data_IF_618784988389
#
_entry.id   IF_618784988389
#
_cell.length_a   1.000
_cell.length_b   1.000
_cell.length_c   1.000
_cell.angle_alpha   90.00
_cell.angle_beta   90.00
_cell.angle_gamma   90.00
#
_symmetry.space_group_name_H-M   'P 1'
#
loop_
_entity.id
_entity.type
_entity.pdbx_description
1 polymer ?
#
# COMPACT_ATOMS: atom_id res chain seq x y z
N UNK A 1 -45.00 30.98 8.16
CA UNK A 1 -45.13 29.86 8.77
C UNK A 1 -44.51 28.89 8.24
N UNK A 2 -43.74 28.02 8.55
CA UNK A 2 -42.65 27.14 7.33
C UNK A 2 -42.51 27.67 6.13
N UNK A 3 -41.07 27.30 5.68
CA UNK A 3 -39.98 26.27 5.40
C UNK A 3 -38.97 26.93 5.53
N UNK A 4 -37.75 27.20 6.52
CA UNK A 4 -36.67 26.22 7.35
C UNK A 4 -35.38 26.57 5.71
N UNK A 5 -34.45 27.41 6.90
CA UNK A 5 -33.28 27.63 6.35
C UNK A 5 -32.54 26.48 5.78
N UNK A 6 -32.08 26.23 4.49
CA UNK A 6 -31.37 25.73 4.13
C UNK A 6 -29.83 25.93 4.47
N UNK A 7 -29.56 24.97 5.38
CA UNK A 7 -28.66 24.95 5.77
C UNK A 7 -27.68 24.74 4.57
N UNK A 8 -26.76 25.54 4.32
CA UNK A 8 -25.49 25.33 3.42
C UNK A 8 -24.94 24.45 4.26
N UNK A 9 -25.03 23.50 4.94
CA UNK A 9 -23.54 22.82 5.30
C UNK A 9 -23.04 22.29 4.33
N UNK A 10 -21.91 22.97 3.78
CA UNK A 10 -20.53 22.58 2.83
C UNK A 10 -20.18 21.38 3.71
N UNK A 11 -20.58 20.89 2.46
CA UNK A 11 -19.36 19.65 2.60
C UNK A 11 -18.11 19.60 2.77
N UNK A 12 -17.32 19.52 3.94
CA UNK A 12 -15.85 19.97 3.93
C UNK A 12 -15.68 18.52 3.47
N UNK A 13 -15.14 18.73 2.15
CA UNK A 13 -14.36 17.33 1.55
C UNK A 13 -12.63 17.78 2.33
N UNK A 14 -12.51 16.89 2.85
CA UNK A 14 -11.39 16.61 3.81
C UNK A 14 -10.83 16.65 2.60
N UNK A 15 -9.61 17.67 2.52
CA UNK A 15 -9.04 17.60 1.39
C UNK A 15 -7.36 16.89 1.65
N UNK A 16 -8.21 15.50 2.60
CA UNK A 16 -7.09 14.51 2.30
C UNK A 16 -6.41 14.56 0.95
N UNK A 17 -5.67 14.39 0.44
CA UNK A 17 -5.03 13.72 -0.84
C UNK A 17 -4.69 12.19 -0.70
N UNK A 18 -5.44 11.20 -1.53
CA UNK A 18 -5.81 10.01 -1.69
C UNK A 18 -3.95 9.89 -1.71
N UNK A 19 -3.93 9.09 -0.96
CA UNK A 19 -2.16 8.50 -0.73
C UNK A 19 -2.70 6.78 -0.71
N UNK A 20 -1.91 6.35 -2.38
CA UNK A 20 -2.11 5.01 -2.37
C UNK A 20 -1.06 4.04 -1.16
N UNK A 21 -1.57 2.91 -0.67
CA UNK A 21 -1.26 2.17 0.26
C UNK A 21 0.29 1.86 -0.33
N UNK A 22 0.55 1.36 -2.02
CA UNK A 22 1.92 1.44 -2.51
C UNK A 22 2.92 2.65 -2.61
N UNK A 23 2.25 3.89 -2.66
CA UNK A 23 3.27 5.05 -2.52
C UNK A 23 3.63 5.44 -1.34
N UNK A 24 2.78 5.09 -0.26
CA UNK A 24 2.71 5.02 1.26
C UNK A 24 3.83 3.76 1.66
N UNK A 25 4.01 3.03 1.25
CA UNK A 25 5.14 2.31 1.32
C UNK A 25 6.09 1.74 0.80
N UNK A 26 6.29 2.72 -0.65
CA UNK A 26 7.76 3.09 -1.22
C UNK A 26 8.34 3.94 -0.53
N UNK A 27 7.75 4.96 -0.26
CA UNK A 27 7.73 6.04 0.95
C UNK A 27 8.62 5.73 2.04
N UNK A 28 7.66 4.66 2.74
CA UNK A 28 8.92 4.00 4.05
C UNK A 28 9.96 3.59 4.23
N UNK A 29 10.66 3.66 5.26
CA UNK A 29 12.18 3.29 5.33
C UNK A 29 12.21 1.13 5.78
N UNK A 30 10.62 0.76 5.47
CA UNK A 30 10.06 -0.19 5.77
C UNK A 30 10.04 -1.24 4.37
N UNK A 31 10.16 -0.53 3.44
CA UNK A 31 10.86 -0.74 1.89
C UNK A 31 11.90 -1.89 2.18
N UNK A 32 12.78 -1.52 2.91
CA UNK A 32 13.61 -2.57 2.89
C UNK A 32 13.76 -3.77 3.95
N UNK A 33 12.71 -3.88 4.71
CA UNK A 33 12.56 -4.86 5.74
C UNK A 33 11.72 -6.33 4.98
N UNK A 34 11.49 -5.97 3.87
CA UNK A 34 10.74 -7.07 2.96
C UNK A 34 11.69 -8.13 2.44
N UNK A 35 11.77 -9.23 2.68
CA UNK A 35 12.84 -10.80 1.86
C UNK A 35 12.23 -11.80 1.54
N UNK A 36 12.91 -11.58 0.37
CA UNK A 36 12.10 -13.29 -0.50
C UNK A 36 12.26 -14.32 -0.19
N UNK A 37 11.31 -14.92 0.24
CA UNK A 37 11.35 -16.11 0.89
C UNK A 37 11.98 -17.42 0.13
N UNK A 38 12.56 -17.03 -0.94
CA UNK A 38 13.36 -18.18 -1.96
C UNK A 38 14.87 -17.88 -1.58
N UNK A 39 15.46 -16.51 -1.31
CA UNK A 39 16.74 -16.68 -1.46
C UNK A 39 17.26 -15.67 -0.18
N UNK A 40 16.69 -15.20 0.47
CA UNK A 40 16.59 -13.92 1.73
C UNK A 40 16.90 -12.51 0.94
N UNK A 41 17.33 -12.71 0.16
CA UNK A 41 17.81 -11.14 -0.41
C UNK A 41 16.48 -10.35 -0.03
N UNK A 42 16.64 -8.95 -0.01
CA UNK A 42 15.94 -7.94 0.40
C UNK A 42 15.12 -7.72 -0.83
N UNK A 43 13.96 -7.51 -0.85
CA UNK A 43 13.41 -7.50 -2.30
C UNK A 43 13.60 -5.53 -2.47
N UNK A 44 13.85 -5.26 -3.01
CA UNK A 44 14.26 -4.08 -3.72
C UNK A 44 12.25 -3.43 -4.66
N UNK A 45 11.58 -3.21 -4.24
CA UNK A 45 10.42 -2.35 -4.98
C UNK A 45 10.74 -1.16 -5.47
N UNK A 46 11.50 -0.85 -5.33
CA UNK A 46 11.81 0.93 -6.23
C UNK A 46 12.51 0.59 -7.24
N UNK A 47 13.03 -0.21 -7.88
CA UNK A 47 13.51 -0.34 -9.21
C UNK A 47 13.88 -2.03 -9.60
N UNK A 48 13.71 -3.11 -8.96
CA UNK A 48 14.37 -4.23 -9.04
C UNK A 48 12.69 -5.42 -9.09
N UNK A 49 11.92 -4.94 -9.28
CA UNK A 49 10.71 -5.70 -8.95
C UNK A 49 9.48 -6.41 -10.56
N UNK A 50 10.18 -7.42 -11.25
CA UNK A 50 9.26 -7.39 -12.60
C UNK A 50 7.63 -8.14 -12.08
N UNK A 51 6.70 -7.53 -12.40
CA UNK A 51 5.51 -7.82 -11.92
C UNK A 51 5.01 -9.11 -13.33
N UNK A 52 4.80 -10.16 -13.15
CA UNK A 52 4.58 -11.53 -13.34
C UNK A 52 2.67 -12.36 -13.68
N UNK A 53 2.08 -10.42 -13.57
CA UNK A 53 0.50 -10.91 -13.58
C UNK A 53 0.29 -9.85 -12.26
N UNK A 54 -1.35 -9.67 -12.14
CA UNK A 54 -2.09 -9.58 -10.61
C UNK A 54 -1.60 -9.61 -9.19
N UNK A 55 -0.86 -10.97 -9.13
CA UNK A 55 -0.50 -11.69 -7.82
C UNK A 55 0.77 -12.05 -7.68
N UNK A 56 1.83 -11.79 -8.40
CA UNK A 56 3.15 -12.14 -8.91
C UNK A 56 3.87 -11.44 -9.61
N UNK A 57 5.35 -11.53 -8.76
CA UNK A 57 6.38 -10.95 -9.42
C UNK A 57 7.71 -11.86 -9.06
N UNK A 58 8.46 -11.36 -9.79
CA UNK A 58 10.17 -11.66 -9.48
C UNK A 58 10.84 -11.34 -9.19
N UNK A 59 11.32 -11.74 -8.15
CA UNK A 59 12.84 -11.57 -7.09
C UNK A 59 13.79 -11.16 -8.03
N UNK A 60 14.02 -9.50 -8.37
CA UNK A 60 15.60 -9.16 -9.01
C UNK A 60 16.83 -10.19 -8.72
N UNK A 61 17.12 -10.73 -7.49
CA UNK A 61 17.87 -11.42 -7.04
C UNK A 61 18.33 -12.69 -7.64
N UNK A 62 16.93 -13.71 -7.29
CA UNK A 62 17.10 -14.84 -8.07
C UNK A 62 16.27 -14.95 -9.15
N UNK A 63 15.29 -14.40 -9.69
CA UNK A 63 14.56 -14.74 -10.62
C UNK A 63 13.70 -15.50 -10.40
N UNK A 64 13.04 -15.93 -8.65
CA UNK A 64 12.18 -16.82 -8.45
C UNK A 64 10.53 -16.00 -7.96
N UNK A 65 9.36 -16.39 -8.24
CA UNK A 65 8.15 -15.97 -8.71
C UNK A 65 7.88 -15.76 -7.84
N UNK A 66 7.51 -15.00 -7.03
CA UNK A 66 7.39 -14.53 -5.35
C UNK A 66 5.63 -13.77 -5.73
N UNK A 67 4.78 -14.39 -4.71
CA UNK A 67 2.99 -14.03 -4.06
C UNK A 67 2.82 -12.64 -3.82
N UNK A 68 2.42 -11.21 -4.42
CA UNK A 68 1.96 -10.10 -3.40
C UNK A 68 1.55 -10.94 -2.19
N UNK A 69 1.10 -11.63 -1.70
CA UNK A 69 0.02 -11.88 -0.56
C UNK A 69 1.66 -11.95 0.54
N UNK A 70 3.06 -11.48 0.19
CA UNK A 70 3.86 -11.89 0.81
C UNK A 70 3.96 -10.40 1.56
N UNK A 71 3.73 -9.22 0.38
CA UNK A 71 3.97 -7.89 0.53
C UNK A 71 2.13 -7.49 1.58
N UNK A 72 1.55 -7.86 1.75
CA UNK A 72 0.51 -7.53 2.40
C UNK A 72 0.73 -8.27 3.59
N UNK A 73 1.45 -9.39 3.83
CA UNK A 73 1.79 -9.64 5.34
C UNK A 73 2.30 -8.47 6.03
N UNK A 74 3.50 -8.29 5.14
CA UNK A 74 4.51 -7.41 5.61
C UNK A 74 3.98 -6.21 5.57
N UNK A 75 3.04 -5.43 5.07
CA UNK A 75 2.09 -4.02 5.16
C UNK A 75 1.18 -4.61 6.75
N UNK A 76 0.99 -5.48 6.72
CA UNK A 76 0.10 -5.75 8.02
C UNK A 76 0.98 -5.69 9.16
N UNK A 77 1.63 -6.14 8.84
CA UNK A 77 2.80 -6.59 10.40
C UNK A 77 2.95 -5.40 11.21
N UNK A 78 3.58 -4.63 10.04
CA UNK A 78 4.36 -3.45 9.94
C UNK A 78 2.84 -1.95 9.77
N UNK A 79 1.75 -2.09 10.37
CA UNK A 79 1.10 -1.58 10.22
C UNK A 79 0.53 -0.26 9.07
N UNK A 80 0.98 -0.86 7.96
CA UNK A 80 0.75 0.26 7.56
C UNK A 80 -0.63 0.24 6.47
N UNK A 81 -1.31 -1.37 6.62
CA UNK A 81 -2.52 -1.62 6.31
C UNK A 81 -3.85 -1.02 6.84
N UNK A 82 -3.64 -0.26 8.20
CA UNK A 82 -5.33 0.07 8.88
C UNK A 82 -4.97 1.87 7.46
N UNK A 83 -5.78 1.61 7.24
CA UNK A 83 -6.49 2.81 6.61
C UNK A 83 -7.43 3.72 7.66
N UNK A 84 -7.49 4.87 7.99
CA UNK A 84 -8.33 5.33 8.78
C UNK A 84 -9.44 5.80 8.08
N UNK A 85 -10.47 5.22 8.62
CA UNK A 85 -11.61 5.50 8.03
C UNK A 85 -12.39 4.68 7.41
N UNK A 86 -12.58 3.24 7.29
CA UNK A 86 -13.42 2.48 6.96
C UNK A 86 -13.66 1.38 8.13
N UNK A 87 -15.04 2.20 8.88
CA UNK A 87 -15.91 1.48 9.38
C UNK A 87 -17.55 1.89 8.93
#
# INVERSE_FOLDING_TARGET
>A
MWMSDMDERALSHDNSEFVSITQAFLASELRSKIHCPRCGATIDFGGKVEWKGPDHFACGHCDRLVNKSLIIRAMNDLGIGQIPGMK
#
